data_IF_545844775372
#
_entry.id   IF_545844775372
#
_cell.length_a   1.000
_cell.length_b   1.000
_cell.length_c   1.000
_cell.angle_alpha   90.00
_cell.angle_beta   90.00
_cell.angle_gamma   90.00
#
_symmetry.space_group_name_H-M   'P 1'
#
loop_
_entity.id
_entity.type
_entity.pdbx_description
1 polymer ?
#
# COMPACT_ATOMS: atom_id res chain seq x y z
N UNK A 1 9.80 -19.17 9.03
CA UNK A 1 10.96 -19.63 8.74
C UNK A 1 11.54 -17.79 9.44
N UNK A 2 11.38 -17.78 10.66
CA UNK A 2 11.88 -16.56 11.44
C UNK A 2 12.74 -17.22 12.30
N UNK A 3 13.75 -16.36 11.96
CA UNK A 3 15.17 -16.52 13.18
C UNK A 3 14.49 -16.59 14.72
N UNK A 4 14.95 -17.33 15.77
CA UNK A 4 14.57 -17.01 17.10
C UNK A 4 14.66 -15.71 17.67
N UNK A 5 15.44 -15.18 16.96
CA UNK A 5 15.25 -13.00 17.11
C UNK A 5 14.42 -12.75 16.78
N UNK A 6 13.87 -12.43 15.69
CA UNK A 6 13.36 -12.13 14.42
C UNK A 6 11.84 -12.49 15.53
N UNK A 7 11.47 -13.83 16.06
CA UNK A 7 10.07 -14.39 16.52
C UNK A 7 9.68 -13.24 17.91
N UNK A 8 10.93 -12.74 18.31
CA UNK A 8 10.86 -12.24 19.70
C UNK A 8 9.96 -10.29 19.44
N UNK A 9 10.33 -10.26 17.93
CA UNK A 9 10.03 -8.79 17.72
C UNK A 9 8.44 -9.13 17.53
N UNK A 10 7.66 -10.32 17.16
CA UNK A 10 6.02 -10.26 17.15
C UNK A 10 5.96 -9.82 15.70
N UNK A 11 6.44 -10.08 14.83
CA UNK A 11 6.25 -9.10 13.44
C UNK A 11 4.66 -9.57 13.06
N UNK A 12 4.19 -7.63 12.47
CA UNK A 12 2.55 -7.56 12.25
C UNK A 12 2.81 -8.20 10.54
N UNK A 13 1.82 -9.66 10.29
CA UNK A 13 2.28 -9.58 8.74
C UNK A 13 1.08 -9.14 8.15
N UNK A 14 1.21 -8.60 6.95
CA UNK A 14 0.34 -8.71 5.79
C UNK A 14 0.39 -9.38 4.56
N UNK A 15 -0.73 -10.35 4.12
CA UNK A 15 -1.06 -11.20 3.22
C UNK A 15 -1.99 -11.43 2.67
N UNK A 16 -2.05 -11.82 0.89
CA UNK A 16 -2.88 -11.91 0.65
C UNK A 16 -2.58 -13.24 -0.37
N UNK A 17 -3.85 -13.63 -1.07
CA UNK A 17 -3.14 -14.72 -1.95
C UNK A 17 -4.46 -14.86 -3.62
N UNK A 18 -4.42 -15.59 -4.48
CA UNK A 18 -4.26 -15.74 -5.71
C UNK A 18 -5.04 -17.24 -6.23
N UNK A 19 -5.45 -17.90 -4.83
CA UNK A 19 -6.16 -18.85 -4.93
C UNK A 19 -4.93 -20.28 -4.91
N UNK A 20 -4.01 -19.94 -5.77
CA UNK A 20 -2.67 -21.13 -5.47
C UNK A 20 -1.38 -20.76 -4.52
N UNK A 21 -0.73 -19.09 -4.42
CA UNK A 21 0.30 -18.75 -3.73
C UNK A 21 -0.63 -17.39 -2.95
N UNK A 22 -0.10 -17.76 -1.68
CA UNK A 22 0.08 -16.90 -0.74
C UNK A 22 0.98 -16.11 -0.50
N UNK A 23 1.17 -14.89 -0.51
CA UNK A 23 1.94 -13.81 -0.50
C UNK A 23 2.23 -13.60 1.26
N UNK A 24 2.93 -13.53 1.94
CA UNK A 24 3.13 -12.71 2.94
C UNK A 24 4.26 -11.44 3.17
N UNK A 25 3.95 -11.01 3.70
CA UNK A 25 5.39 -9.69 3.93
C UNK A 25 5.32 -8.90 5.63
N UNK A 26 6.12 -9.02 6.14
CA UNK A 26 5.98 -8.37 7.71
C UNK A 26 6.49 -6.81 7.48
N UNK A 27 6.32 -6.25 9.03
CA UNK A 27 7.15 -4.85 9.90
C UNK A 27 8.14 -4.77 9.81
N UNK A 28 8.78 -5.83 9.63
CA UNK A 28 10.91 -6.36 9.87
C UNK A 28 11.29 -6.30 8.50
N UNK A 29 10.45 -6.14 7.30
CA UNK A 29 11.45 -6.16 5.91
C UNK A 29 10.99 -7.74 5.47
N UNK A 30 10.48 -8.53 5.87
CA UNK A 30 10.52 -9.68 5.17
C UNK A 30 9.43 -9.91 4.34
N UNK A 31 9.34 -10.70 3.31
CA UNK A 31 8.30 -11.05 2.68
C UNK A 31 9.01 -12.58 1.48
N UNK A 32 7.17 -13.25 1.59
CA UNK A 32 7.84 -14.93 1.00
C UNK A 32 6.56 -15.29 0.53
N UNK A 33 6.31 -16.35 -0.21
CA UNK A 33 5.53 -16.92 -0.71
C UNK A 33 5.15 -18.54 -0.37
N UNK A 34 4.14 -18.98 -0.34
CA UNK A 34 4.11 -20.40 0.40
C UNK A 34 3.02 -20.46 -1.00
N UNK A 35 3.17 -22.25 -0.93
CA UNK A 35 2.17 -22.93 -1.65
C UNK A 35 0.87 -23.49 -0.96
N UNK A 36 -0.10 -22.60 -1.41
CA UNK A 36 -1.31 -22.88 -0.77
C UNK A 36 -1.87 -24.64 -0.41
N UNK A 37 -1.77 -25.03 -1.18
CA UNK A 37 -2.25 -26.84 -0.70
C UNK A 37 -1.15 -27.37 0.32
N UNK A 38 -0.10 -27.17 -0.14
CA UNK A 38 1.31 -28.09 0.86
C UNK A 38 1.73 -27.30 1.92
N UNK A 39 1.16 -25.84 2.35
CA UNK A 39 2.02 -25.11 2.80
C UNK A 39 3.84 -24.87 3.07
N UNK A 40 4.23 -25.49 1.62
CA UNK A 40 5.52 -25.34 1.69
C UNK A 40 5.74 -23.82 0.52
N UNK A 41 7.12 -23.55 1.29
CA UNK A 41 7.73 -21.96 0.88
C UNK A 41 8.40 -22.46 -0.31
N UNK A 42 7.76 -21.57 -1.31
CA UNK A 42 8.30 -21.54 -2.69
C UNK A 42 9.41 -20.24 -2.44
N UNK A 43 9.39 -19.13 -1.92
CA UNK A 43 10.74 -18.26 -1.97
C UNK A 43 10.32 -17.36 -1.23
N UNK A 44 11.65 -16.61 -0.63
CA UNK A 44 11.86 -15.73 0.97
C UNK A 44 12.87 -14.91 0.52
N UNK A 45 11.99 -13.12 0.71
CA UNK A 45 13.26 -12.28 0.21
C UNK A 45 13.35 -11.04 1.28
N UNK A 46 13.94 -10.35 1.52
CA UNK A 46 14.30 -9.03 2.30
C UNK A 46 13.99 -7.88 1.78
N UNK A 47 12.96 -7.15 2.02
CA UNK A 47 13.30 -5.54 1.28
C UNK A 47 14.06 -4.78 2.29
N UNK A 48 14.47 -3.61 1.42
CA UNK A 48 15.19 -2.84 2.06
C UNK A 48 14.75 -1.61 3.33
N UNK A 49 13.19 -1.95 3.49
CA UNK A 49 12.47 -0.75 4.73
C UNK A 49 11.78 -2.07 4.78
N UNK A 50 11.04 -1.96 6.46
CA UNK A 50 9.90 -2.42 6.69
C UNK A 50 8.56 -2.09 5.79
N UNK A 51 7.71 -3.19 5.75
CA UNK A 51 6.44 -3.21 5.28
C UNK A 51 5.29 -1.95 6.29
N UNK A 52 3.95 -1.31 5.16
CA UNK A 52 2.94 -0.85 6.36
C UNK A 52 2.19 -0.59 5.82
N UNK A 53 1.33 -1.35 4.96
CA UNK A 53 0.52 -1.50 3.99
C UNK A 53 -0.59 -2.72 4.20
N UNK A 54 -2.14 -2.29 3.40
CA UNK A 54 -2.49 -3.51 3.06
C UNK A 54 -1.35 -4.70 1.70
N UNK A 55 -1.75 -5.65 1.50
CA UNK A 55 -1.34 -6.06 0.43
C UNK A 55 -2.16 -6.35 -0.45
N UNK A 56 -1.82 -6.27 -2.15
CA UNK A 56 -3.05 -6.27 -3.02
C UNK A 56 -2.30 -7.35 -3.82
N UNK A 57 -2.77 -8.12 -4.54
CA UNK A 57 -2.70 -8.95 -5.86
C UNK A 57 -3.39 -8.59 -7.47
N UNK A 58 -2.90 -8.41 -8.22
CA UNK A 58 -3.29 -8.27 -9.65
C UNK A 58 -2.53 -9.00 -10.56
N UNK A 59 -3.38 -10.41 -10.78
CA UNK A 59 -2.72 -10.79 -11.71
C UNK A 59 -1.43 -11.45 -11.23
N UNK A 60 -0.18 -11.17 -12.33
CA UNK A 60 1.20 -12.16 -11.67
C UNK A 60 1.86 -10.98 -10.94
N UNK A 61 1.44 -9.97 -10.61
CA UNK A 61 1.76 -9.31 -9.47
C UNK A 61 1.58 -9.00 -8.14
N UNK A 62 2.15 -8.85 -6.85
CA UNK A 62 1.56 -7.98 -5.65
C UNK A 62 2.18 -7.00 -5.35
N UNK A 63 1.56 -6.04 -4.88
CA UNK A 63 1.71 -4.30 -4.26
C UNK A 63 1.60 -4.89 -2.83
N UNK A 64 3.25 -3.23 -2.32
CA UNK A 64 2.64 -2.97 -0.91
C UNK A 64 3.26 -1.87 -0.67
N UNK A 65 3.17 -1.06 0.33
CA UNK A 65 3.93 -0.34 0.54
C UNK A 65 4.86 0.07 2.14
N UNK A 66 6.02 0.59 1.89
CA UNK A 66 6.96 -0.13 2.68
C UNK A 66 6.80 1.39 3.80
N UNK A 67 7.43 1.64 5.03
CA UNK A 67 7.48 2.43 5.93
C UNK A 67 8.70 3.84 5.33
N UNK A 68 8.84 4.09 4.08
CA UNK A 68 9.59 5.20 3.69
C UNK A 68 8.69 5.60 2.27
N UNK A 69 7.28 5.20 2.48
CA UNK A 69 6.23 5.80 1.56
C UNK A 69 6.76 5.56 0.17
N UNK A 70 6.96 3.88 -0.11
CA UNK A 70 7.26 3.78 -1.29
C UNK A 70 6.15 2.59 -1.18
N UNK A 71 5.40 2.28 -2.76
CA UNK A 71 4.62 1.64 -3.32
C UNK A 71 5.77 0.78 -3.91
N UNK A 72 6.03 -0.24 -3.90
CA UNK A 72 6.44 -1.96 -4.99
C UNK A 72 5.69 -2.64 -5.41
N UNK A 73 6.09 -2.66 -6.71
CA UNK A 73 5.28 -3.98 -7.16
C UNK A 73 6.53 -5.28 -7.25
N UNK A 74 6.19 -5.98 -7.08
CA UNK A 74 7.16 -7.57 -6.97
C UNK A 74 6.16 -8.53 -8.06
N UNK A 75 7.19 -9.51 -8.14
CA UNK A 75 6.86 -10.89 -9.26
C UNK A 75 6.09 -11.44 -8.11
N UNK A 76 4.89 -12.22 -7.95
CA UNK A 76 4.38 -13.60 -7.45
C UNK A 76 4.85 -14.83 -7.89
N UNK A 77 5.93 -14.63 -8.97
CA UNK A 77 6.66 -15.89 -9.30
C UNK A 77 7.72 -16.27 -8.23
N UNK A 78 8.36 -14.97 -8.52
CA UNK A 78 10.17 -14.98 -7.46
C UNK A 78 10.14 -14.11 -6.71
N UNK A 79 9.52 -13.10 -6.14
CA UNK A 79 9.57 -12.16 -5.80
C UNK A 79 10.65 -10.82 -5.82
N UNK A 80 10.64 -11.19 -7.62
CA UNK A 80 11.49 -9.86 -7.58
C UNK A 80 10.54 -8.49 -7.71
N UNK A 81 11.62 -7.95 -7.61
CA UNK A 81 10.96 -5.82 -7.44
C UNK A 81 11.00 -5.74 -9.33
N UNK A 82 9.73 -5.15 -9.59
CA UNK A 82 9.20 -5.10 -11.09
C UNK A 82 9.44 -3.43 -11.49
N UNK A 83 8.68 -2.65 -10.66
CA UNK A 83 8.86 -1.31 -10.06
C UNK A 83 8.87 -0.97 -8.57
N UNK A 84 9.26 0.41 -8.52
CA UNK A 84 9.08 1.08 -7.33
C UNK A 84 8.49 2.46 -7.31
N UNK A 85 7.86 3.13 -6.61
CA UNK A 85 7.51 4.70 -7.02
C UNK A 85 7.91 5.09 -5.10
N UNK A 86 7.85 6.40 -5.08
CA UNK A 86 7.84 7.12 -4.10
C UNK A 86 7.20 7.92 -3.91
N UNK A 87 6.25 8.55 -3.22
CA UNK A 87 5.31 9.46 -3.51
C UNK A 87 6.06 10.83 -2.50
N UNK A 88 6.70 10.34 -1.43
CA UNK A 88 7.03 11.50 -0.64
C UNK A 88 8.32 11.00 0.17
N UNK A 89 8.84 12.12 0.59
CA UNK A 89 10.64 12.48 1.02
C UNK A 89 10.29 12.75 2.42
N UNK A 90 9.30 12.64 3.02
CA UNK A 90 8.81 13.38 4.64
C UNK A 90 10.17 12.22 5.61
N UNK A 91 10.37 13.16 7.06
CA UNK A 91 10.40 12.17 7.80
C UNK A 91 9.49 11.42 8.48
N UNK A 92 8.32 12.04 8.63
CA UNK A 92 7.40 11.26 9.49
C UNK A 92 7.04 10.19 8.67
N UNK A 93 6.58 9.34 9.81
CA UNK A 93 6.22 8.13 9.46
C UNK A 93 4.51 7.30 10.15
N UNK A 94 4.09 7.76 9.01
CA UNK A 94 2.79 6.54 9.61
C UNK A 94 2.84 5.25 10.37
N UNK A 95 2.33 5.36 11.77
CA UNK A 95 2.17 4.01 12.44
C UNK A 95 0.62 3.25 11.85
N UNK A 96 0.05 3.78 11.35
CA UNK A 96 -1.41 3.28 10.88
C UNK A 96 -0.85 2.60 9.68
N UNK A 97 -1.78 1.10 9.16
CA UNK A 97 -1.40 0.35 8.26
C UNK A 97 -2.03 1.47 7.11
N UNK A 98 -1.39 1.58 5.77
CA UNK A 98 -1.85 2.40 4.55
C UNK A 98 -2.74 1.64 4.02
N UNK A 99 -3.99 2.23 3.23
CA UNK A 99 -4.63 1.60 2.82
C UNK A 99 -4.52 1.31 1.24
N UNK A 100 -5.05 0.47 0.67
CA UNK A 100 -5.47 0.25 -1.16
C UNK A 100 -5.90 0.04 -1.75
N UNK A 101 -6.24 0.33 -2.82
CA UNK A 101 -7.55 -0.09 -3.76
C UNK A 101 -6.70 -0.34 -5.07
N UNK A 102 -7.44 -1.47 -5.95
CA UNK A 102 -6.84 -1.41 -7.45
C UNK A 102 -7.97 -1.61 -8.31
N UNK A 103 -8.22 -0.75 -9.03
CA UNK A 103 -9.60 -0.68 -10.08
C UNK A 103 -9.31 -0.32 -11.09
N UNK A 104 -9.51 -0.80 -12.22
CA UNK A 104 -9.33 -0.76 -13.38
C UNK A 104 -7.54 -0.85 -14.04
N UNK A 105 -6.72 -1.72 -13.72
CA UNK A 105 -5.54 -1.49 -14.03
C UNK A 105 -4.54 -0.38 -13.06
N UNK A 106 -5.37 0.27 -12.74
CA UNK A 106 -4.59 1.50 -11.78
C UNK A 106 -4.88 1.11 -9.90
N UNK A 107 -3.91 1.39 -9.46
CA UNK A 107 -3.98 1.51 -7.89
C UNK A 107 -3.86 2.35 -7.37
N UNK A 108 -4.40 2.65 -6.59
CA UNK A 108 -5.03 4.01 -5.74
C UNK A 108 -4.61 3.72 -4.14
N UNK A 109 -4.12 4.90 -3.21
CA UNK A 109 -3.46 4.29 -2.20
C UNK A 109 -3.13 5.41 -1.60
N UNK A 110 -3.12 5.74 -0.30
CA UNK A 110 -2.71 6.37 0.79
C UNK A 110 -1.09 6.66 1.12
N UNK A 111 -0.88 7.79 1.29
CA UNK A 111 1.13 7.55 2.06
C UNK A 111 0.68 7.93 3.55
N UNK A 112 2.07 8.06 4.38
CA UNK A 112 2.40 8.37 5.92
C UNK A 112 1.55 9.68 6.06
N UNK A 113 2.04 10.60 4.97
CA UNK A 113 1.12 12.31 5.16
C UNK A 113 -0.51 12.58 5.00
N UNK A 114 -1.04 10.69 4.40
CA UNK A 114 -2.59 11.14 4.16
C UNK A 114 -3.05 10.98 2.46
N UNK A 115 -1.69 11.89 1.77
CA UNK A 115 -2.02 11.96 0.63
C UNK A 115 -2.30 10.67 -0.36
N UNK A 116 -3.35 10.79 -1.28
CA UNK A 116 -4.21 9.88 -2.03
C UNK A 116 -3.05 10.11 -3.31
N UNK A 117 -3.11 8.60 -4.11
CA UNK A 117 -2.25 8.94 -5.39
C UNK A 117 -2.63 7.75 -5.80
N UNK A 118 -2.41 8.06 -6.94
CA UNK A 118 -3.14 7.22 -8.41
C UNK A 118 -1.58 6.57 -8.90
N UNK A 119 -1.51 5.23 -9.51
CA UNK A 119 -0.71 4.74 -10.19
C UNK A 119 -0.68 3.82 -11.40
N UNK A 120 -0.62 3.81 -12.09
CA UNK A 120 -0.49 2.78 -13.37
C UNK A 120 -0.10 1.39 -12.98
N UNK A 121 -0.43 0.04 -13.21
CA UNK A 121 0.14 -0.94 -12.54
C UNK A 121 1.10 -1.14 -13.45
N UNK A 122 1.02 -1.27 -14.82
CA UNK A 122 1.92 -1.74 -15.28
C UNK A 122 3.30 -1.14 -15.39
N UNK A 123 3.35 0.58 -15.66
CA UNK A 123 4.38 0.93 -15.72
C UNK A 123 4.80 1.60 -14.35
N UNK A 124 4.29 1.30 -13.43
CA UNK A 124 4.35 2.37 -11.87
C UNK A 124 4.42 3.94 -12.17
N UNK A 125 4.12 4.10 -12.83
CA UNK A 125 3.99 5.72 -13.28
C UNK A 125 2.53 6.48 -12.48
N UNK A 126 3.21 7.43 -12.07
CA UNK A 126 2.47 8.39 -11.01
C UNK A 126 1.09 9.35 -12.12
N UNK A 127 -0.28 9.02 -11.40
CA UNK A 127 -1.18 9.56 -13.12
C UNK A 127 -1.40 10.78 -12.18
N UNK A 128 -1.79 10.89 -10.91
CA UNK A 128 -2.10 12.11 -10.29
C UNK A 128 -2.02 11.74 -8.37
N UNK A 129 -1.47 12.77 -7.70
CA UNK A 129 -1.72 12.65 -6.35
C UNK A 129 -2.21 13.77 -5.81
N UNK A 130 -3.26 13.47 -4.97
CA UNK A 130 -3.79 14.92 -4.21
C UNK A 130 -3.29 15.01 -2.75
N UNK A 131 -2.61 16.06 -2.12
CA UNK A 131 -2.71 16.77 -0.84
C UNK A 131 -3.91 16.80 -0.41
N UNK A 132 -4.44 15.70 1.14
CA UNK A 132 -5.07 15.37 1.62
C UNK A 132 -5.18 16.78 3.31
N UNK A 133 -3.50 17.49 3.05
CA UNK A 133 -3.03 18.35 3.90
C UNK A 133 -3.34 20.02 3.29
N UNK A 134 -4.19 20.99 3.87
CA UNK A 134 -4.21 22.22 3.84
C UNK A 134 -2.19 22.50 4.04
N UNK A 135 -1.50 22.97 3.40
CA UNK A 135 -0.26 23.23 3.87
C UNK A 135 0.03 24.26 4.91
N UNK A 136 -0.86 25.13 5.54
CA UNK A 136 -0.80 26.07 6.59
C UNK A 136 -1.20 26.10 7.67
N UNK A 137 -1.38 24.71 8.50
CA UNK A 137 -1.94 24.18 9.77
C UNK A 137 -1.07 23.00 10.31
N UNK A 138 -0.35 22.93 10.93
CA UNK A 138 0.54 22.36 11.82
C UNK A 138 0.06 21.18 12.50
N UNK A 139 -1.19 21.80 12.84
CA UNK A 139 -1.82 20.30 14.38
C UNK A 139 -3.25 19.60 13.46
N UNK A 140 -3.30 18.96 11.84
CA UNK A 140 -3.35 17.89 11.86
C UNK A 140 -2.71 16.68 11.34
N UNK A 141 -2.57 15.97 12.23
CA UNK A 141 -1.20 15.01 12.03
C UNK A 141 -2.18 14.01 11.16
N UNK A 142 -2.11 14.19 10.17
CA UNK A 142 -1.89 12.94 8.82
C UNK A 142 -2.56 11.70 9.22
N UNK A 143 -4.03 11.07 8.69
CA UNK A 143 -4.81 10.14 8.90
C UNK A 143 -5.91 9.59 7.94
N UNK A 144 -5.33 9.87 7.27
CA UNK A 144 -6.92 9.25 5.77
C UNK A 144 -7.53 8.02 6.65
N UNK A 145 -8.59 8.01 6.10
CA UNK A 145 -9.08 6.73 6.57
C UNK A 145 -8.70 5.29 5.68
N UNK A 146 -9.07 4.28 5.56
CA UNK A 146 -9.28 3.11 4.83
C UNK A 146 -10.10 3.69 3.15
N UNK A 147 -9.50 3.72 2.06
CA UNK A 147 -9.75 4.26 1.14
C UNK A 147 -10.80 2.86 0.40
N UNK A 148 -11.69 3.43 -0.33
CA UNK A 148 -12.94 2.64 -0.95
C UNK A 148 -13.32 3.36 -2.45
N UNK A 149 -13.50 2.29 -3.37
CA UNK A 149 -13.33 2.81 -4.32
C UNK A 149 -14.72 2.17 -5.29
N UNK A 150 -15.52 3.08 -6.04
CA UNK A 150 -16.16 2.46 -7.15
C UNK A 150 -15.22 2.58 -8.58
N UNK A 151 -16.07 2.12 -9.78
CA UNK A 151 -15.97 2.42 -11.19
C UNK A 151 -15.60 4.23 -11.73
N UNK A 152 -16.25 4.86 -10.79
CA UNK A 152 -16.38 6.50 -10.75
C UNK A 152 -15.14 6.92 -9.93
N UNK A 153 -15.75 6.70 -8.67
CA UNK A 153 -14.59 7.89 -7.56
C UNK A 153 -14.38 6.66 -6.33
N UNK A 154 -13.51 7.32 -5.80
CA UNK A 154 -12.68 6.98 -4.88
C UNK A 154 -13.90 7.52 -3.20
N UNK A 155 -13.34 7.18 -2.00
CA UNK A 155 -13.86 7.82 -0.93
C UNK A 155 -13.32 7.21 0.29
N UNK A 156 -12.69 8.33 1.17
CA UNK A 156 -12.13 8.58 2.27
C UNK A 156 -12.53 9.49 3.18
N UNK A 157 -12.20 9.80 4.60
CA UNK A 157 -11.99 10.52 5.18
C UNK A 157 -10.73 10.99 5.91
N UNK A 158 -11.03 12.26 6.05
CA UNK A 158 -9.41 12.53 6.82
C UNK A 158 -9.36 12.27 8.49
N UNK A 159 -8.89 12.83 9.02
CA UNK A 159 -8.64 12.99 10.89
C UNK A 159 -9.26 14.15 11.11
N UNK A 160 -10.40 14.98 10.58
CA UNK A 160 -11.43 16.33 11.09
C UNK A 160 -12.57 15.75 10.70
N UNK A 161 -12.68 14.52 10.66
CA UNK A 161 -14.17 13.71 10.21
C UNK A 161 -14.80 14.23 8.92
N UNK A 162 -14.29 14.80 7.70
CA UNK A 162 -14.41 14.78 6.55
C UNK A 162 -14.45 14.00 5.82
N UNK A 163 -15.55 13.23 5.18
CA UNK A 163 -15.38 12.67 3.78
C UNK A 163 -15.51 13.45 2.42
N UNK A 164 -14.96 13.14 1.76
CA UNK A 164 -14.37 13.20 0.42
C UNK A 164 -14.80 11.81 -0.23
N UNK A 165 -15.52 12.67 -1.89
CA UNK A 165 -15.62 11.86 -2.95
C UNK A 165 -14.47 12.64 -3.98
N UNK A 166 -13.82 11.73 -4.46
CA UNK A 166 -13.05 12.28 -5.84
C UNK A 166 -13.17 11.40 -6.96
N UNK A 167 -13.50 12.36 -8.08
CA UNK A 167 -13.25 10.90 -9.41
C UNK A 167 -11.92 10.47 -9.49
N UNK A 168 -12.09 9.46 -9.96
CA UNK A 168 -11.22 8.07 -9.99
C UNK A 168 -10.12 7.98 -10.99
N UNK A 169 -10.51 9.25 -12.51
CA UNK A 169 -9.52 8.98 -13.29
C UNK A 169 -8.37 10.33 -12.98
N UNK A 170 -9.04 11.79 -12.70
CA UNK A 170 -8.13 12.38 -11.96
C UNK A 170 -7.90 13.42 -10.39
N UNK A 171 -8.58 12.64 -9.78
CA UNK A 171 -8.71 12.89 -8.89
C UNK A 171 -9.24 14.36 -7.74
N UNK A 172 -10.18 15.00 -8.82
CA UNK A 172 -10.71 16.49 -8.96
C UNK A 172 -11.75 15.91 -7.78
N UNK A 173 -11.80 16.76 -6.59
CA UNK A 173 -13.22 16.81 -6.13
C UNK A 173 -14.35 16.56 -6.75
N UNK A 174 -15.27 15.60 -5.86
CA UNK A 174 -16.87 15.59 -6.44
C UNK A 174 -17.84 16.49 -5.12
N UNK A 175 -17.07 16.05 -4.23
CA UNK A 175 -18.27 16.76 -2.87
C UNK A 175 -17.01 16.08 -1.85
N UNK A 176 -17.62 17.13 -0.44
CA UNK A 176 -17.03 17.02 0.85
C UNK A 176 -17.98 17.17 1.98
N UNK A 177 -18.23 16.25 3.04
CA UNK A 177 -19.40 16.42 3.59
C UNK A 177 -18.43 16.21 5.49
#
# INVERSE_FOLDING_TARGET
>A
HYLKSEKKLKPILFFNNNKKILIVADNIAKYYALDIKSGQLLWSKNNIAPFNSQLKIYKDKFFIIDFKNTLRAFSIKDGTEIWNIKTENSLIRSQKKLSMVIIKEKIYFNNSLGDISAVDIKSGELLWQIPTQSSLIFDSFFRTSDIIADNKNLYFSNNQNQFYSVNINNGLLNWTQ
#
